data_IF_123373792199
#
_entry.id   IF_123373792199
#
_cell.length_a   1.000
_cell.length_b   1.000
_cell.length_c   1.000
_cell.angle_alpha   90.00
_cell.angle_beta   90.00
_cell.angle_gamma   90.00
#
_symmetry.space_group_name_H-M   'P 1'
#
loop_
_entity.id
_entity.type
_entity.pdbx_description
1 polymer ?
#
# COMPACT_ATOMS: atom_id res chain seq x y z
N UNK A 1 0.07 -5.67 -16.45
CA UNK A 1 -0.63 -6.31 -15.29
C UNK A 1 -1.80 -7.03 -14.96
N UNK A 2 -1.44 -8.24 -15.22
CA UNK A 2 -2.37 -9.31 -14.92
C UNK A 2 -3.25 -9.25 -13.64
N UNK A 3 -4.34 -9.68 -13.44
CA UNK A 3 -5.32 -9.60 -11.97
C UNK A 3 -4.41 -10.78 -10.78
N UNK A 4 -3.99 -11.70 -11.14
CA UNK A 4 -2.89 -12.31 -10.39
C UNK A 4 -2.06 -11.39 -9.61
N UNK A 5 -1.54 -10.68 -10.88
CA UNK A 5 -0.18 -9.70 -10.43
C UNK A 5 -0.38 -8.64 -9.29
N UNK A 6 -1.43 -8.09 -10.02
CA UNK A 6 -1.79 -6.70 -9.21
C UNK A 6 -2.84 -7.15 -7.92
N UNK A 7 -2.64 -8.32 -7.25
CA UNK A 7 -3.39 -8.94 -6.17
C UNK A 7 -1.78 -9.33 -5.42
N UNK A 8 -1.09 -9.54 -6.08
CA UNK A 8 0.37 -9.83 -5.31
C UNK A 8 1.14 -8.68 -4.93
N UNK A 9 1.20 -7.54 -5.73
CA UNK A 9 1.45 -5.62 -4.93
C UNK A 9 0.77 -5.87 -4.21
N UNK A 10 -0.65 -5.99 -4.55
CA UNK A 10 -1.50 -5.10 -3.07
C UNK A 10 -1.03 -5.91 -1.78
N UNK A 11 -0.72 -6.77 -1.55
CA UNK A 11 -0.53 -8.09 -0.88
C UNK A 11 0.81 -7.37 0.17
N UNK A 12 1.96 -7.03 -1.04
CA UNK A 12 3.12 -7.20 -0.65
C UNK A 12 3.21 -5.34 -0.11
N UNK A 13 2.47 -4.25 -0.67
CA UNK A 13 2.89 -3.17 -0.17
C UNK A 13 1.73 -3.04 1.24
N UNK A 14 0.88 -4.07 1.45
CA UNK A 14 -0.14 -4.11 2.57
C UNK A 14 0.91 -4.75 4.04
N UNK A 15 1.74 -5.74 3.40
CA UNK A 15 2.71 -6.32 4.28
C UNK A 15 3.86 -5.09 4.70
N UNK A 16 3.91 -4.36 3.66
CA UNK A 16 5.28 -3.38 3.60
C UNK A 16 4.90 -2.25 4.60
N UNK A 17 3.23 -1.78 4.49
CA UNK A 17 2.81 -0.76 5.17
C UNK A 17 2.36 -1.46 6.64
N UNK A 18 2.52 -2.64 7.27
CA UNK A 18 1.85 -3.17 8.61
C UNK A 18 3.68 -3.87 8.88
N UNK A 19 4.58 -3.66 8.37
CA UNK A 19 5.89 -3.84 9.10
C UNK A 19 6.15 -2.23 9.39
N UNK A 20 6.08 -1.00 8.55
CA UNK A 20 6.18 0.22 8.55
C UNK A 20 6.01 0.51 10.29
N UNK A 21 4.54 0.30 10.27
CA UNK A 21 3.96 0.67 11.11
C UNK A 21 3.91 0.27 12.73
N UNK A 22 4.29 -1.35 12.29
CA UNK A 22 4.94 -1.80 13.61
C UNK A 22 5.88 -1.86 14.06
N UNK A 23 7.28 -0.99 13.54
CA UNK A 23 8.40 -0.32 14.06
C UNK A 23 8.30 1.13 14.02
N UNK A 24 7.21 1.54 14.30
CA UNK A 24 6.57 3.35 14.56
C UNK A 24 7.30 3.34 15.95
N UNK A 25 8.25 4.29 16.42
CA UNK A 25 8.18 4.65 18.03
C UNK A 25 6.79 4.83 18.43
N UNK A 26 6.55 4.54 19.61
CA UNK A 26 5.32 4.81 20.25
C UNK A 26 5.22 6.70 20.63
N UNK A 27 6.65 7.24 20.54
CA UNK A 27 6.86 8.44 21.26
C UNK A 27 7.43 9.51 20.09
N UNK A 28 7.93 8.87 19.04
CA UNK A 28 7.78 9.93 18.41
C UNK A 28 8.85 8.97 16.58
N UNK A 29 7.31 9.29 15.84
CA UNK A 29 7.06 8.49 14.56
C UNK A 29 8.34 9.68 13.91
N UNK A 30 9.30 9.51 13.06
CA UNK A 30 9.67 10.21 12.16
C UNK A 30 9.20 10.72 11.23
N UNK A 31 9.48 12.29 10.84
CA UNK A 31 8.62 12.66 9.45
C UNK A 31 8.92 11.59 7.97
N UNK A 32 10.02 10.99 7.90
CA UNK A 32 10.71 10.52 7.06
C UNK A 32 9.61 9.05 6.85
N UNK A 33 9.30 8.72 8.18
CA UNK A 33 8.40 7.41 8.48
C UNK A 33 6.85 7.84 8.44
N UNK A 34 6.68 9.19 8.00
CA UNK A 34 4.98 9.27 7.55
C UNK A 34 5.00 9.40 6.61
N UNK A 35 6.01 9.84 5.85
CA UNK A 35 5.84 10.48 4.35
C UNK A 35 6.05 9.13 3.33
N UNK A 36 6.79 7.82 3.94
CA UNK A 36 6.90 6.26 3.18
C UNK A 36 5.76 5.96 3.62
N UNK A 37 5.34 5.92 4.45
CA UNK A 37 3.56 5.50 4.75
C UNK A 37 2.68 5.90 3.73
N UNK A 38 2.34 7.56 3.74
CA UNK A 38 1.83 8.03 2.80
C UNK A 38 1.67 7.75 1.39
N UNK A 39 3.18 7.68 0.90
CA UNK A 39 3.70 6.66 -0.50
C UNK A 39 3.35 5.75 -0.75
N UNK A 40 3.16 4.70 0.41
CA UNK A 40 2.99 2.99 0.31
C UNK A 40 1.68 3.64 0.22
N UNK A 41 0.66 3.94 1.48
CA UNK A 41 -0.98 4.10 0.90
C UNK A 41 -1.74 4.31 -0.06
N UNK A 42 -0.72 5.33 -0.70
CA UNK A 42 -1.17 6.52 -2.10
C UNK A 42 -0.98 5.10 -3.19
N UNK A 43 0.25 4.23 -2.78
CA UNK A 43 0.46 3.26 -4.36
C UNK A 43 -1.19 2.49 -4.38
N UNK A 44 -0.83 1.72 -2.88
CA UNK A 44 -2.29 0.66 -2.55
C UNK A 44 -3.19 1.24 -3.15
N UNK A 45 -3.51 2.79 -2.52
CA UNK A 45 -5.06 2.92 -3.31
C UNK A 45 -4.86 2.96 -4.70
N UNK A 46 -3.98 3.54 -5.65
CA UNK A 46 -3.72 3.00 -6.89
C UNK A 46 -3.98 2.08 -7.21
N UNK A 47 -3.29 0.93 -6.99
CA UNK A 47 -3.93 -0.44 -7.32
C UNK A 47 -4.97 -1.13 -6.84
N UNK A 48 -5.72 -0.78 -5.90
CA UNK A 48 -6.55 -1.22 -5.41
C UNK A 48 -8.23 -0.63 -6.33
N UNK A 49 -7.65 0.90 -6.87
CA UNK A 49 -8.47 1.77 -7.79
C UNK A 49 -8.17 0.46 -9.25
N UNK A 50 -7.59 0.19 -9.68
CA UNK A 50 -6.52 -0.90 -11.11
C UNK A 50 -7.58 -2.06 -10.88
N UNK A 51 -7.30 -2.68 -9.32
CA UNK A 51 -8.31 -3.69 -9.21
C UNK A 51 -9.86 -3.53 -9.18
N UNK A 52 -10.49 -2.82 -8.65
CA UNK A 52 -11.97 -2.52 -9.21
C UNK A 52 -11.87 -2.18 -10.53
N UNK A 53 -11.62 -1.55 -11.13
CA UNK A 53 -11.51 -0.83 -12.67
C UNK A 53 -11.39 -2.71 -13.39
N UNK A 54 -10.32 -3.59 -13.69
CA UNK A 54 -10.04 -4.40 -14.20
C UNK A 54 -11.27 -5.57 -13.40
N UNK A 55 -12.05 -5.55 -12.35
CA UNK A 55 -13.20 -6.09 -11.64
C UNK A 55 -14.29 -6.06 -12.23
N UNK A 56 -14.92 -4.78 -12.78
CA UNK A 56 -15.84 -3.78 -13.24
C UNK A 56 -15.71 -2.89 -14.28
N UNK A 57 -14.90 -4.06 -15.71
CA UNK A 57 -14.80 -3.21 -16.57
C UNK A 57 -16.47 -2.19 -17.21
N UNK A 58 -16.39 -1.37 -17.43
CA UNK A 58 -17.29 -0.21 -17.48
C UNK A 58 -18.14 -0.51 -19.32
#
# INVERSE_FOLDING_TARGET
>A
MNSAELKAEIRRIEAEIAALKKRWPAHSVKPSMVEQLEELEEELARLRKMEGELAYPS
#
